data_IF_149391496605
#
_entry.id   IF_149391496605
#
_cell.length_a   1.000
_cell.length_b   1.000
_cell.length_c   1.000
_cell.angle_alpha   90.00
_cell.angle_beta   90.00
_cell.angle_gamma   90.00
#
_symmetry.space_group_name_H-M   'P 1'
#
loop_
_entity.id
_entity.type
_entity.pdbx_description
1 polymer ?
#
# COMPACT_ATOMS: atom_id res chain seq x y z
N UNK A 1 42.42 -24.69 -19.89
CA UNK A 1 43.80 -24.30 -19.86
C UNK A 1 44.09 -23.27 -18.87
N UNK A 2 44.79 -23.69 -17.96
CA UNK A 2 45.57 -22.65 -16.59
C UNK A 2 44.80 -21.30 -16.39
N UNK A 3 44.33 -20.99 -14.94
CA UNK A 3 44.49 -20.62 -13.94
C UNK A 3 45.28 -19.51 -14.00
N UNK A 4 44.68 -18.53 -13.31
CA UNK A 4 45.83 -17.54 -13.29
C UNK A 4 45.44 -16.31 -12.18
N UNK A 5 45.70 -17.09 -11.20
CA UNK A 5 44.84 -16.61 -9.69
C UNK A 5 46.20 -15.40 -9.60
N UNK A 6 45.27 -14.05 -9.36
CA UNK A 6 46.17 -12.63 -8.85
C UNK A 6 45.62 -12.45 -7.54
N UNK A 7 46.18 -13.32 -6.65
CA UNK A 7 46.04 -12.34 -5.21
C UNK A 7 46.60 -10.96 -4.90
N UNK A 8 46.04 -9.98 -4.49
CA UNK A 8 46.64 -8.66 -4.08
C UNK A 8 46.65 -8.36 -2.44
N UNK A 9 46.88 -8.42 -1.55
CA UNK A 9 46.89 -8.14 -0.83
C UNK A 9 47.29 -6.76 0.20
N UNK A 10 46.67 -5.93 -0.18
CA UNK A 10 46.77 -4.52 0.54
C UNK A 10 46.33 -3.70 1.78
N UNK A 11 47.08 -4.27 3.03
CA UNK A 11 47.15 -4.00 4.33
C UNK A 11 47.24 -2.50 4.65
N UNK A 12 47.00 -2.18 5.67
CA UNK A 12 47.46 -0.41 6.25
C UNK A 12 46.12 0.70 5.93
N UNK A 13 45.98 1.19 6.69
CA UNK A 13 46.56 1.66 7.50
C UNK A 13 45.01 2.44 9.20
N UNK A 14 45.19 1.63 9.97
CA UNK A 14 44.28 2.35 11.32
C UNK A 14 45.03 4.28 11.34
N UNK A 15 43.93 5.10 11.68
CA UNK A 15 44.09 6.24 12.10
C UNK A 15 43.16 6.91 13.24
N UNK A 16 43.28 6.33 14.15
CA UNK A 16 42.77 6.98 15.45
C UNK A 16 42.82 8.36 15.79
N UNK A 17 41.99 8.82 15.35
CA UNK A 17 42.34 10.60 16.21
C UNK A 17 41.22 10.75 17.23
N UNK A 18 41.22 10.73 18.82
CA UNK A 18 40.87 10.98 19.27
C UNK A 18 40.67 12.27 20.01
N UNK A 19 39.65 13.46 19.47
CA UNK A 19 39.57 14.78 20.12
C UNK A 19 38.36 15.17 20.96
N UNK A 20 38.75 14.98 22.12
CA UNK A 20 38.18 15.29 23.20
C UNK A 20 38.36 16.67 23.45
N UNK A 21 37.03 17.14 23.66
CA UNK A 21 36.67 18.58 24.28
C UNK A 21 35.35 18.64 24.76
N UNK A 22 35.01 18.42 25.60
CA UNK A 22 35.57 19.09 27.40
C UNK A 22 34.87 20.32 27.14
N UNK A 23 33.50 20.96 27.97
CA UNK A 23 32.93 22.20 28.47
C UNK A 23 31.66 22.23 28.80
N UNK A 24 31.66 22.35 29.95
CA UNK A 24 30.39 22.55 30.69
C UNK A 24 30.05 24.10 30.99
N UNK A 25 28.71 23.93 30.81
CA UNK A 25 28.00 24.89 32.08
C UNK A 25 26.47 25.50 31.55
N UNK A 26 25.66 24.43 32.61
CA UNK A 26 24.34 24.83 32.65
C UNK A 26 24.75 26.44 33.72
N UNK A 27 23.36 27.18 33.53
CA UNK A 27 22.05 27.11 34.30
C UNK A 27 20.70 27.45 33.80
N UNK A 28 19.99 27.26 33.73
CA UNK A 28 18.41 27.11 34.02
C UNK A 28 17.97 29.02 33.91
N UNK A 29 16.48 28.48 33.45
CA UNK A 29 15.61 29.67 33.87
C UNK A 29 14.39 28.66 33.22
N UNK A 30 13.35 28.37 33.89
CA UNK A 30 12.22 28.81 34.10
C UNK A 30 11.03 29.31 33.80
N UNK A 31 9.74 28.85 33.32
CA UNK A 31 8.42 29.02 33.76
C UNK A 31 8.27 30.25 32.48
N UNK A 32 7.23 29.65 31.73
CA UNK A 32 6.26 30.12 31.79
C UNK A 32 4.67 29.18 31.29
N UNK A 33 3.89 28.80 31.95
CA UNK A 33 2.78 28.28 31.83
C UNK A 33 1.53 29.91 31.05
N UNK A 34 1.31 28.99 29.82
CA UNK A 34 0.18 29.93 28.85
C UNK A 34 -0.46 28.70 28.61
N UNK A 35 -1.99 28.54 28.92
CA UNK A 35 -2.67 27.70 28.11
C UNK A 35 -3.76 28.81 28.29
N UNK A 36 -3.82 28.83 26.91
CA UNK A 36 -4.89 29.52 26.26
C UNK A 36 -6.41 29.15 26.19
N UNK A 37 -7.45 29.38 27.53
CA UNK A 37 -9.00 28.78 27.57
C UNK A 37 -9.21 29.20 26.25
N UNK A 38 -10.18 28.62 25.52
CA UNK A 38 -10.66 28.58 24.26
C UNK A 38 -12.20 28.44 24.53
N UNK A 39 -12.90 29.65 25.02
CA UNK A 39 -14.40 29.86 25.08
C UNK A 39 -15.20 28.74 24.00
N UNK A 40 -15.79 28.21 24.64
CA UNK A 40 -17.12 28.05 23.97
C UNK A 40 -18.38 28.81 23.58
N UNK A 41 -19.00 28.92 22.92
CA UNK A 41 -20.12 29.55 22.45
C UNK A 41 -21.16 28.46 22.68
N UNK A 42 -22.36 27.88 23.38
CA UNK A 42 -23.48 28.08 23.60
C UNK A 42 -24.34 28.77 22.24
N UNK A 43 -25.32 27.99 22.23
CA UNK A 43 -26.71 28.06 22.01
C UNK A 43 -27.08 28.43 20.39
N UNK A 44 -28.27 27.45 20.01
CA UNK A 44 -29.21 27.83 19.18
C UNK A 44 -29.68 26.67 18.54
N UNK A 45 -30.98 26.09 18.90
CA UNK A 45 -31.88 25.54 18.06
C UNK A 45 -32.99 26.50 18.22
N UNK A 46 -33.57 26.66 17.36
CA UNK A 46 -35.29 26.21 16.95
C UNK A 46 -35.70 25.42 15.97
N UNK A 47 -36.68 24.49 16.27
CA UNK A 47 -38.54 24.56 16.28
C UNK A 47 -38.50 24.40 14.94
N UNK A 48 -39.44 22.87 14.62
CA UNK A 48 -40.46 23.15 13.81
C UNK A 48 -41.00 23.20 12.76
N UNK A 49 -41.50 22.83 11.88
CA UNK A 49 -42.23 23.25 10.40
C UNK A 49 -42.17 21.88 9.70
N UNK A 50 -43.45 20.91 10.43
CA UNK A 50 -44.64 20.00 9.26
C UNK A 50 -45.62 21.05 9.03
N UNK A 51 -46.10 21.24 7.85
CA UNK A 51 -47.47 20.16 7.89
C UNK A 51 -47.43 19.39 6.38
N UNK A 52 -48.64 18.71 6.40
CA UNK A 52 -49.52 18.54 5.63
C UNK A 52 -49.75 17.67 4.15
N UNK A 53 -49.93 16.47 4.23
CA UNK A 53 -51.22 16.21 3.24
C UNK A 53 -51.13 16.79 1.83
N UNK A 54 -51.07 15.64 1.05
CA UNK A 54 -51.55 15.62 -0.35
C UNK A 54 -51.60 14.07 -1.18
N UNK A 55 -53.13 13.67 -0.25
CA UNK A 55 -53.66 12.56 -0.95
C UNK A 55 -53.70 13.00 -2.72
N UNK A 56 -53.44 11.96 -3.24
CA UNK A 56 -54.62 12.20 -4.98
C UNK A 56 -54.26 10.98 -5.20
N UNK A 57 -55.19 9.99 -5.16
CA UNK A 57 -56.26 9.11 -6.07
C UNK A 57 -54.99 8.64 -7.44
N UNK A 58 -55.17 7.28 -7.46
CA UNK A 58 -55.22 6.28 -8.67
C UNK A 58 -56.33 6.40 -9.78
N UNK A 59 -55.19 5.87 -10.55
CA UNK A 59 -56.60 5.06 -11.81
C UNK A 59 -55.62 3.69 -11.93
N UNK A 60 -56.13 2.80 -11.55
CA UNK A 60 -56.49 1.42 -12.49
C UNK A 60 -55.96 1.48 -13.75
N UNK A 61 -55.10 0.83 -14.51
CA UNK A 61 -55.11 0.18 -15.73
C UNK A 61 -54.53 -1.02 -16.05
N UNK A 62 -54.95 -2.46 -16.06
CA UNK A 62 -54.78 -3.43 -16.17
C UNK A 62 -53.50 -3.95 -17.05
N UNK A 63 -53.33 -5.10 -17.24
CA UNK A 63 -52.01 -5.68 -17.47
C UNK A 63 -52.29 -6.26 -18.72
N UNK A 64 -50.92 -6.11 -19.58
CA UNK A 64 -51.27 -7.70 -20.41
C UNK A 64 -49.57 -8.37 -19.91
N UNK A 65 -50.49 -9.66 -19.76
CA UNK A 65 -48.94 -10.56 -19.76
C UNK A 65 -48.60 -10.44 -21.05
N UNK A 66 -47.03 -10.59 -21.08
CA UNK A 66 -46.42 -11.09 -22.41
C UNK A 66 -45.27 -11.79 -21.89
N UNK A 67 -45.10 -13.19 -22.41
CA UNK A 67 -44.11 -14.00 -22.52
C UNK A 67 -42.85 -13.90 -21.77
N UNK A 68 -42.25 -14.52 -20.80
CA UNK A 68 -40.94 -14.61 -19.78
C UNK A 68 -40.29 -15.45 -21.18
N UNK A 69 -39.33 -14.60 -21.82
CA UNK A 69 -37.94 -15.25 -22.29
C UNK A 69 -36.67 -15.19 -21.04
N UNK A 70 -36.67 -16.61 -20.15
CA UNK A 70 -35.81 -16.42 -19.31
C UNK A 70 -34.62 -16.82 -20.15
N UNK A 71 -34.33 -15.39 -20.66
CA UNK A 71 -32.51 -15.35 -20.47
C UNK A 71 -31.82 -15.68 -19.48
N UNK A 72 -30.79 -16.71 -19.37
CA UNK A 72 -29.92 -16.99 -18.57
C UNK A 72 -29.18 -15.88 -18.40
N UNK A 73 -29.36 -14.79 -17.31
CA UNK A 73 -28.71 -14.04 -16.77
C UNK A 73 -27.59 -14.45 -16.56
N UNK A 74 -26.45 -14.71 -17.18
CA UNK A 74 -25.01 -14.52 -17.51
C UNK A 74 -24.45 -13.78 -15.96
N UNK A 75 -24.04 -14.16 -14.93
CA UNK A 75 -23.64 -13.73 -13.44
C UNK A 75 -22.56 -13.03 -14.16
N UNK A 76 -22.54 -11.63 -14.15
CA UNK A 76 -20.88 -11.21 -14.77
C UNK A 76 -20.29 -11.74 -13.51
N UNK A 77 -18.83 -11.71 -13.86
CA UNK A 77 -17.88 -12.30 -12.98
C UNK A 77 -18.14 -11.79 -11.73
N UNK A 78 -18.24 -12.25 -10.52
CA UNK A 78 -18.31 -11.44 -9.32
C UNK A 78 -16.74 -10.65 -9.18
N UNK A 79 -17.12 -8.75 -9.10
CA UNK A 79 -15.37 -8.15 -9.03
C UNK A 79 -15.11 -8.42 -7.69
N UNK A 80 -13.74 -8.67 -8.00
CA UNK A 80 -12.91 -9.06 -6.62
C UNK A 80 -12.52 -8.22 -5.92
N UNK A 81 -12.90 -7.78 -4.57
CA UNK A 81 -12.83 -6.83 -3.88
C UNK A 81 -11.04 -6.72 -3.22
N UNK A 82 -10.30 -5.90 -3.74
CA UNK A 82 -8.64 -6.17 -3.07
C UNK A 82 -8.30 -5.82 -1.66
N UNK A 83 -9.53 -5.31 -0.95
CA UNK A 83 -9.10 -4.66 0.94
C UNK A 83 -10.02 -6.05 1.03
N UNK A 84 -10.83 -6.91 0.50
CA UNK A 84 -11.46 -8.14 1.02
C UNK A 84 -10.22 -9.09 0.90
N UNK A 85 -9.97 -8.93 0.07
CA UNK A 85 -8.67 -10.33 -0.22
C UNK A 85 -7.54 -9.72 0.90
N UNK A 86 -7.15 -8.76 0.97
CA UNK A 86 -5.78 -8.04 1.70
C UNK A 86 -6.28 -8.64 3.42
N UNK A 87 -7.69 -8.20 3.37
CA UNK A 87 -8.00 -8.77 4.95
C UNK A 87 -8.09 -10.31 5.30
N UNK A 88 -7.95 -11.03 4.22
CA UNK A 88 -8.40 -12.66 4.24
C UNK A 88 -6.81 -13.06 4.32
N UNK A 89 -5.47 -12.49 3.82
CA UNK A 89 -4.32 -12.62 4.77
C UNK A 89 -4.23 -12.24 5.58
N UNK A 90 -4.10 -11.35 6.66
CA UNK A 90 -4.30 -10.92 7.54
C UNK A 90 -4.95 -12.11 8.61
N UNK A 91 -6.54 -12.27 7.80
CA UNK A 91 -6.93 -13.57 8.88
C UNK A 91 -6.45 -14.74 8.96
N UNK A 92 -5.80 -14.72 8.19
CA UNK A 92 -4.97 -16.57 8.25
C UNK A 92 -3.57 -16.51 8.86
N UNK A 93 -3.11 -15.08 9.23
CA UNK A 93 -1.75 -14.72 9.82
C UNK A 93 -0.86 -14.75 8.91
N UNK A 94 -1.25 -14.86 7.41
CA UNK A 94 0.14 -15.11 6.56
C UNK A 94 0.67 -13.90 6.31
N UNK A 95 0.26 -12.51 7.08
CA UNK A 95 0.65 -11.12 6.60
C UNK A 95 0.56 -10.38 7.96
N UNK A 96 2.00 -9.95 8.31
CA UNK A 96 2.12 -8.94 9.42
C UNK A 96 0.85 -7.43 9.32
N UNK A 97 1.03 -6.98 10.27
CA UNK A 97 -0.09 -5.33 9.88
C UNK A 97 0.82 -4.54 9.50
N UNK A 98 0.60 -4.13 8.25
CA UNK A 98 1.26 -3.33 7.45
C UNK A 98 0.25 -1.59 7.62
N UNK A 99 1.08 -1.08 6.96
CA UNK A 99 0.53 0.36 6.91
C UNK A 99 -0.31 0.72 5.66
N UNK A 100 -1.40 1.24 5.53
CA UNK A 100 -2.15 1.33 4.65
C UNK A 100 -1.83 2.97 4.22
N UNK A 101 -1.59 2.42 2.90
CA UNK A 101 -0.82 4.03 1.89
C UNK A 101 -1.84 4.76 0.96
N UNK A 102 -3.01 3.96 0.79
CA UNK A 102 -3.84 4.41 -0.24
C UNK A 102 -5.36 4.61 0.42
N UNK A 103 -5.78 4.72 1.91
CA UNK A 103 -7.18 4.92 2.20
C UNK A 103 -6.66 6.76 3.14
N UNK A 104 -5.48 7.33 3.51
CA UNK A 104 -5.29 8.39 4.43
C UNK A 104 -4.40 9.39 3.60
N UNK A 105 -5.48 10.21 2.80
CA UNK A 105 -4.49 11.43 2.25
C UNK A 105 -3.49 12.53 2.35
N UNK A 106 -2.46 11.66 3.71
CA UNK A 106 -1.48 12.16 4.51
C UNK A 106 -0.60 11.37 3.69
N UNK A 107 -1.03 10.07 3.58
CA UNK A 107 0.20 9.32 2.76
C UNK A 107 0.35 9.42 1.66
N UNK A 108 -0.47 9.80 0.67
CA UNK A 108 -0.07 10.10 -0.70
C UNK A 108 1.11 10.66 -0.89
N UNK A 109 1.56 11.51 -0.60
CA UNK A 109 3.39 12.01 -0.96
C UNK A 109 3.95 10.67 -0.83
N UNK A 110 3.88 9.86 0.28
CA UNK A 110 5.13 8.56 0.81
C UNK A 110 4.53 7.45 -0.56
N UNK A 111 3.32 7.63 -0.57
CA UNK A 111 3.10 6.47 -1.81
C UNK A 111 3.48 6.75 -3.51
N UNK A 112 3.64 8.51 -3.76
CA UNK A 112 4.30 8.85 -4.73
C UNK A 112 5.60 8.58 -5.14
N UNK A 113 5.87 8.70 -3.91
CA UNK A 113 7.87 8.51 -3.55
C UNK A 113 8.48 7.40 -3.66
N UNK A 114 7.45 6.13 -3.15
CA UNK A 114 7.37 4.85 -2.76
C UNK A 114 7.26 4.23 -4.56
N UNK A 115 6.10 4.61 -5.04
CA UNK A 115 5.18 3.99 -6.53
C UNK A 115 5.82 4.98 -7.23
N UNK A 116 6.52 5.74 -7.93
CA UNK A 116 6.24 7.00 -9.01
C UNK A 116 5.52 6.32 -10.28
N UNK A 117 4.32 7.16 -10.61
CA UNK A 117 3.49 6.55 -11.63
C UNK A 117 2.12 6.34 -11.59
N UNK A 118 2.39 5.12 -10.01
CA UNK A 118 1.24 4.17 -9.63
C UNK A 118 -0.27 4.98 -9.83
N UNK A 119 -0.25 6.58 -9.21
CA UNK A 119 -1.42 7.23 -9.06
C UNK A 119 -1.90 8.02 -10.25
N UNK A 120 -0.79 8.08 -11.55
CA UNK A 120 -1.59 8.21 -12.69
C UNK A 120 -2.11 6.82 -13.41
N UNK A 121 -2.13 6.10 -12.69
CA UNK A 121 -2.80 5.08 -13.78
C UNK A 121 -4.04 4.82 -13.72
N UNK A 122 -4.80 4.30 -14.44
CA UNK A 122 -5.71 4.34 -14.28
C UNK A 122 -6.60 3.13 -13.88
N UNK A 123 -7.30 3.29 -12.73
CA UNK A 123 -7.39 2.14 -11.76
C UNK A 123 -8.68 2.26 -10.86
N UNK A 124 -9.78 1.00 -11.39
CA UNK A 124 -10.69 0.96 -10.41
C UNK A 124 -10.53 0.78 -8.93
N UNK A 125 -9.65 -0.13 -8.49
CA UNK A 125 -8.80 -0.16 -6.91
C UNK A 125 -7.08 0.09 -6.98
N UNK A 126 -7.22 0.56 -5.95
CA UNK A 126 -6.05 0.07 -5.35
C UNK A 126 -5.61 0.17 -4.29
N UNK A 127 -4.41 -1.06 -3.35
CA UNK A 127 -4.67 -0.90 -2.17
C UNK A 127 -3.22 -1.11 -2.32
N UNK A 128 -1.98 -0.55 -1.47
CA UNK A 128 -0.88 -0.39 -1.31
C UNK A 128 -0.24 0.14 0.73
N UNK A 129 -0.04 -1.40 1.30
CA UNK A 129 0.46 -1.89 2.40
C UNK A 129 1.72 -1.91 2.87
N UNK A 130 2.32 -1.33 3.31
CA UNK A 130 3.86 -1.45 3.85
C UNK A 130 4.66 -1.75 5.30
N UNK A 131 5.56 -2.34 5.45
CA UNK A 131 5.67 -2.43 6.88
C UNK A 131 6.03 -1.06 7.59
N UNK A 132 5.63 -0.62 8.97
CA UNK A 132 5.61 0.60 9.72
C UNK A 132 7.01 0.92 10.05
N UNK A 133 8.34 -0.12 9.74
CA UNK A 133 9.86 0.05 9.99
C UNK A 133 9.97 -0.59 9.10
N UNK A 134 11.56 0.56 8.93
CA UNK A 134 12.25 -0.20 7.68
C UNK A 134 13.31 -1.50 8.11
N UNK A 135 13.28 -1.92 9.53
CA UNK A 135 13.82 -3.40 9.68
C UNK A 135 13.20 -4.15 9.35
N UNK A 136 11.48 -4.21 9.18
CA UNK A 136 10.44 -5.19 8.63
C UNK A 136 10.95 -5.06 7.10
N UNK A 137 10.78 -6.51 6.37
CA UNK A 137 10.40 -7.01 5.07
C UNK A 137 8.91 -7.33 5.07
N UNK A 138 8.06 -6.41 4.39
CA UNK A 138 6.80 -6.76 4.36
C UNK A 138 5.98 -5.73 3.18
N UNK A 139 5.47 -5.52 1.99
CA UNK A 139 4.95 -5.15 1.66
C UNK A 139 3.72 -5.62 0.52
N UNK A 140 2.47 -5.43 0.52
CA UNK A 140 1.65 -5.61 0.00
C UNK A 140 1.17 -4.61 -1.17
N UNK A 141 1.31 -4.88 -2.63
CA UNK A 141 0.89 -3.67 -3.60
C UNK A 141 -0.29 -4.42 -4.31
N UNK A 142 -1.49 -4.26 -4.76
CA UNK A 142 -2.69 -4.75 -5.10
C UNK A 142 -3.27 -3.74 -6.13
N UNK A 143 -3.79 -3.47 -7.12
CA UNK A 143 -3.98 -2.82 -8.52
C UNK A 143 -4.87 -3.52 -9.29
N UNK A 144 -6.28 -2.98 -9.86
CA UNK A 144 -6.96 -3.25 -10.54
C UNK A 144 -7.17 -2.35 -11.48
N UNK A 145 -6.57 -2.40 -12.63
CA UNK A 145 -6.27 -1.54 -13.87
C UNK A 145 -8.00 -1.57 -14.55
N UNK A 146 -7.90 0.12 -14.87
CA UNK A 146 -8.91 0.31 -15.93
C UNK A 146 -9.35 -0.80 -17.06
N UNK A 147 -7.90 -0.12 -17.78
CA UNK A 147 -7.26 -1.28 -19.30
C UNK A 147 -6.35 -1.84 -18.75
N UNK A 148 -6.54 -3.43 -19.70
CA UNK A 148 -5.94 -3.91 -19.92
C UNK A 148 -4.27 -4.10 -20.29
N UNK A 149 -4.38 -3.17 -21.05
CA UNK A 149 -3.28 -2.66 -21.40
C UNK A 149 -2.38 -1.71 -20.57
N UNK A 150 -3.05 -1.28 -19.76
CA UNK A 150 -1.76 -1.26 -18.75
C UNK A 150 -1.05 -2.24 -17.39
N UNK A 151 -1.68 -2.73 -17.26
CA UNK A 151 -1.26 -4.10 -16.30
C UNK A 151 0.52 -4.01 -16.51
N UNK A 152 0.78 -3.99 -17.74
CA UNK A 152 3.15 -4.03 -17.87
C UNK A 152 3.36 -2.99 -17.25
N UNK A 153 2.42 -1.82 -17.41
CA UNK A 153 3.18 -0.59 -16.64
C UNK A 153 3.22 -0.74 -14.89
N UNK A 154 2.10 -1.14 -14.92
CA UNK A 154 1.96 -1.56 -13.06
C UNK A 154 3.16 -2.62 -12.96
N UNK A 155 3.25 -4.01 -13.04
CA UNK A 155 4.21 -4.53 -13.20
C UNK A 155 5.98 -4.03 -13.22
N UNK A 156 6.07 -2.87 -14.22
CA UNK A 156 6.96 -2.39 -14.49
C UNK A 156 7.18 -1.21 -13.23
N UNK A 157 6.20 -0.63 -12.86
CA UNK A 157 6.44 0.33 -11.66
C UNK A 157 6.71 -0.86 -10.34
N UNK A 158 5.94 -2.21 -10.31
CA UNK A 158 6.43 -3.11 -9.10
C UNK A 158 7.66 -3.54 -8.80
N UNK A 159 8.29 -3.89 -10.41
CA UNK A 159 9.96 -4.12 -10.51
C UNK A 159 10.74 -3.16 -9.74
N UNK A 160 10.61 -1.75 -10.66
CA UNK A 160 11.17 -1.07 -9.97
C UNK A 160 11.41 -0.67 -8.39
N UNK A 161 10.21 -0.65 -7.96
CA UNK A 161 10.22 -0.60 -6.36
C UNK A 161 11.05 -1.63 -5.76
N UNK A 162 11.20 -3.23 -6.32
CA UNK A 162 11.94 -4.06 -5.55
C UNK A 162 13.84 -3.37 -6.16
N UNK A 163 13.44 -2.92 -7.52
CA UNK A 163 14.78 -2.77 -7.53
C UNK A 163 15.41 -1.45 -7.11
N UNK A 164 14.74 -0.25 -6.34
CA UNK A 164 15.16 0.54 -5.83
C UNK A 164 15.55 -0.09 -4.37
N UNK A 165 15.06 -1.02 -4.00
CA UNK A 165 14.67 -1.85 -2.48
C UNK A 165 16.17 -2.29 -2.24
N UNK A 166 16.68 -3.27 -3.25
CA UNK A 166 17.79 -3.70 -3.51
C UNK A 166 19.43 -3.11 -3.52
N UNK A 167 19.12 -2.18 -4.51
CA UNK A 167 19.92 -1.48 -5.35
C UNK A 167 20.86 -2.37 -6.28
N UNK A 168 22.02 -1.14 -6.82
CA UNK A 168 22.76 -1.96 -7.95
C UNK A 168 24.39 -2.56 -7.53
N UNK A 169 24.11 -2.57 -6.35
CA UNK A 169 25.15 -3.64 -6.11
C UNK A 169 26.52 -2.64 -5.99
N UNK A 170 26.30 -1.14 -6.62
CA UNK A 170 27.39 0.03 -6.47
C UNK A 170 26.80 0.84 -5.62
N UNK A 171 25.75 1.43 -5.62
CA UNK A 171 24.46 2.18 -4.63
C UNK A 171 23.83 1.64 -3.44
N UNK A 172 24.12 1.85 -2.40
CA UNK A 172 23.05 1.20 -1.94
C UNK A 172 21.79 1.63 -1.81
N UNK A 173 20.76 0.29 -2.09
CA UNK A 173 19.04 0.50 -2.44
C UNK A 173 18.66 1.27 -1.10
N UNK A 174 17.00 1.23 -1.31
CA UNK A 174 16.14 2.08 -0.11
C UNK A 174 16.23 0.97 1.48
N UNK A 175 16.27 -0.80 0.90
CA UNK A 175 16.64 -1.14 2.22
C UNK A 175 18.22 -1.39 3.24
N UNK A 176 18.17 -1.23 4.37
CA UNK A 176 19.53 -0.35 4.46
C UNK A 176 20.03 -1.36 5.40
N UNK A 177 19.41 -3.00 5.96
CA UNK A 177 19.70 -4.21 6.82
C UNK A 177 19.71 -4.93 5.59
N UNK A 178 21.02 -5.91 5.56
CA UNK A 178 21.43 -6.63 5.01
C UNK A 178 20.58 -8.09 4.73
N UNK A 179 19.67 -8.34 6.29
CA UNK A 179 18.13 -8.77 5.89
C UNK A 179 17.14 -8.31 5.19
N UNK A 180 16.95 -6.87 5.09
CA UNK A 180 15.95 -6.61 4.35
C UNK A 180 16.44 -6.53 3.27
N UNK A 181 17.25 -6.22 2.89
CA UNK A 181 17.94 -6.24 1.08
C UNK A 181 18.06 -7.82 0.55
N UNK A 182 18.49 -8.84 1.56
CA UNK A 182 18.43 -10.33 0.63
C UNK A 182 16.77 -10.54 1.07
N UNK A 183 15.21 -10.08 2.20
CA UNK A 183 14.25 -10.20 1.45
C UNK A 183 13.37 -9.71 0.68
N UNK A 184 13.72 -8.58 -0.31
CA UNK A 184 13.32 -7.82 -1.08
C UNK A 184 13.90 -8.36 -2.20
N UNK A 185 15.07 -9.01 -2.26
CA UNK A 185 16.01 -9.90 -3.52
C UNK A 185 15.16 -11.48 -3.77
N UNK A 186 15.27 -11.79 -3.06
CA UNK A 186 14.23 -13.57 -2.78
C UNK A 186 12.94 -13.51 -2.36
N UNK A 187 12.37 -12.94 -1.80
CA UNK A 187 10.48 -13.10 -1.38
C UNK A 187 10.05 -12.13 -1.77
N UNK A 188 10.23 -11.70 -3.26
CA UNK A 188 9.82 -10.70 -4.10
C UNK A 188 9.01 -11.51 -4.95
N UNK A 189 7.44 -11.14 -5.11
CA UNK A 189 6.26 -12.29 -6.31
C UNK A 189 5.74 -10.89 -6.82
N UNK A 190 6.02 -10.76 -8.34
CA UNK A 190 5.22 -10.03 -8.87
C UNK A 190 3.97 -10.95 -9.74
N UNK A 191 2.91 -10.76 -9.73
CA UNK A 191 1.98 -11.82 -10.04
C UNK A 191 0.74 -10.46 -10.75
N UNK A 192 -0.16 -11.54 -11.80
CA UNK A 192 -1.04 -10.71 -12.58
C UNK A 192 -2.46 -11.52 -13.12
N UNK A 193 -3.73 -11.62 -13.14
CA UNK A 193 -4.76 -11.97 -13.73
C UNK A 193 -5.37 -11.17 -14.44
N UNK A 194 -5.31 -11.54 -15.46
CA UNK A 194 -6.84 -10.42 -16.62
C UNK A 194 -6.06 -9.15 -16.41
N UNK A 195 -7.03 -7.98 -15.39
CA UNK A 195 -6.91 -6.36 -15.08
C UNK A 195 -5.93 -6.24 -13.69
N UNK A 196 -5.41 -7.31 -12.95
CA UNK A 196 -5.59 -7.57 -11.32
C UNK A 196 -4.19 -7.64 -11.62
N UNK A 197 -2.90 -6.78 -10.50
CA UNK A 197 -1.65 -6.99 -10.63
C UNK A 197 -1.21 -7.34 -8.90
N UNK A 198 -0.53 -8.06 -8.43
CA UNK A 198 -0.23 -8.08 -6.89
C UNK A 198 1.31 -7.83 -7.24
N UNK A 199 2.07 -7.07 -6.13
CA UNK A 199 3.02 -7.05 -5.62
C UNK A 199 3.10 -7.40 -4.20
N UNK A 200 3.57 -8.84 -3.83
CA UNK A 200 4.03 -9.40 -2.70
C UNK A 200 5.50 -9.49 -2.01
N UNK A 201 5.81 -8.70 -0.90
CA UNK A 201 7.29 -8.93 -0.48
C UNK A 201 7.36 -9.16 1.03
N UNK A 202 7.84 -10.52 0.95
CA UNK A 202 8.27 -10.89 2.49
C UNK A 202 7.86 -12.66 2.44
N UNK A 203 8.00 -13.12 3.89
CA UNK A 203 8.47 -14.37 4.12
C UNK A 203 7.27 -15.19 3.66
N UNK A 204 6.11 -14.64 3.43
CA UNK A 204 4.74 -15.41 3.15
C UNK A 204 4.32 -15.15 1.72
N UNK A 205 5.45 -13.88 0.87
CA UNK A 205 5.13 -13.55 -0.13
C UNK A 205 4.70 -15.04 -1.79
N UNK A 206 5.28 -15.87 -1.47
CA UNK A 206 4.72 -16.81 -2.23
C UNK A 206 3.66 -17.60 -1.98
N UNK A 207 2.96 -18.09 -0.84
CA UNK A 207 1.91 -18.13 -0.11
C UNK A 207 0.92 -16.81 -0.40
N UNK A 208 0.80 -15.73 -0.62
CA UNK A 208 -0.06 -14.84 -0.51
C UNK A 208 -0.15 -14.50 -2.57
N UNK A 209 0.49 -15.17 -3.16
CA UNK A 209 0.82 -15.22 -4.67
C UNK A 209 -0.19 -15.99 -4.90
N UNK A 210 0.00 -17.30 -4.75
CA UNK A 210 -0.62 -18.81 -4.42
C UNK A 210 -2.36 -18.47 -4.21
N UNK A 211 -2.37 -17.45 -3.14
CA UNK A 211 -4.23 -17.66 -2.58
C UNK A 211 -4.56 -16.29 -3.92
N UNK A 212 -3.69 -15.04 -4.63
CA UNK A 212 -3.97 -14.23 -5.37
C UNK A 212 -4.86 -14.90 -6.67
N UNK A 213 -3.38 -16.07 -7.30
CA UNK A 213 -3.71 -16.77 -8.36
C UNK A 213 -5.19 -17.38 -8.25
N UNK A 214 -5.92 -17.89 -6.99
CA UNK A 214 -6.57 -18.63 -7.04
C UNK A 214 -8.08 -18.01 -6.77
N UNK A 215 -8.38 -16.81 -6.68
CA UNK A 215 -9.34 -15.74 -6.90
C UNK A 215 -9.56 -15.86 -8.70
N UNK A 216 -9.22 -16.43 -9.39
CA UNK A 216 -8.87 -16.21 -10.82
C UNK A 216 -9.50 -17.96 -11.48
N UNK A 217 -9.40 -18.76 -10.70
CA UNK A 217 -9.96 -20.44 -11.13
C UNK A 217 -11.43 -20.66 -10.91
#
# INVERSE_FOLDING_TARGET
MKKKILALTLALALSLSLAACGGKDAPGQDADSGVPEVNAPEGGAPEDGAPEDGETDAPDASAPEDGGTDSPETEAPEEINLSAFYNTLREGNIWPELMDLTTDANMKELLDSYYPGLAEIAAKQRRVYIAAISAAVGEIALVEVENAEDVQAVEDIFQARIDYQVGDGTSPGGAWYPATIEGWETNSHIVSSGNYVMLAVGDEAAAAADRFNQLFQ
#
